data_IF_610295148058
#
_entry.id   IF_610295148058
#
_cell.length_a   1.000
_cell.length_b   1.000
_cell.length_c   1.000
_cell.angle_alpha   90.00
_cell.angle_beta   90.00
_cell.angle_gamma   90.00
#
_symmetry.space_group_name_H-M   'P 1'
#
loop_
_entity.id
_entity.type
_entity.pdbx_description
1 polymer ?
#
# COMPACT_ATOMS: atom_id res chain seq x y z
N UNK A 1 -6.53 -8.92 -3.40
CA UNK A 1 -5.05 -8.97 -4.30
C UNK A 1 -4.83 -7.39 -3.32
N UNK A 2 -3.39 -7.54 -2.80
CA UNK A 2 -2.71 -6.60 -2.23
C UNK A 2 -2.10 -5.75 -3.03
N UNK A 3 -2.18 -4.02 -2.18
CA UNK A 3 -1.61 -3.06 -3.05
C UNK A 3 -0.38 -2.14 -2.15
N UNK A 4 0.35 -1.96 -2.86
CA UNK A 4 1.61 -1.37 -1.82
C UNK A 4 1.26 0.12 -2.96
N UNK A 5 1.48 1.40 -1.96
CA UNK A 5 1.56 2.75 -2.33
C UNK A 5 2.32 3.36 -1.06
N UNK A 6 2.77 4.57 -1.76
CA UNK A 6 3.56 5.68 -1.36
C UNK A 6 1.66 7.01 -0.99
N UNK A 7 1.54 6.99 0.53
CA UNK A 7 0.80 8.34 0.41
C UNK A 7 1.91 9.80 0.89
N UNK A 8 1.69 10.72 -0.20
CA UNK A 8 2.70 11.82 0.20
C UNK A 8 2.31 12.75 1.45
N UNK A 9 2.97 13.73 2.05
CA UNK A 9 2.28 14.52 3.06
C UNK A 9 1.15 15.77 2.17
N UNK A 10 1.28 15.89 0.63
CA UNK A 10 0.38 16.68 0.00
C UNK A 10 -0.91 15.62 -0.24
N UNK A 11 -1.03 14.72 0.20
CA UNK A 11 -2.41 13.83 0.08
C UNK A 11 -2.43 12.72 -1.27
N UNK A 12 -1.44 13.20 -2.22
CA UNK A 12 -1.30 12.15 -3.10
C UNK A 12 -0.77 10.60 -3.34
N UNK A 13 -1.03 10.16 -3.80
CA UNK A 13 -1.29 8.60 -3.96
C UNK A 13 -0.39 8.07 -5.17
N UNK A 14 1.06 7.26 -4.93
CA UNK A 14 1.79 6.75 -5.89
C UNK A 14 1.87 5.31 -5.79
N UNK A 15 0.82 4.32 -6.60
CA UNK A 15 0.75 2.74 -6.11
C UNK A 15 2.40 2.35 -7.11
N UNK A 16 2.45 1.61 -6.24
CA UNK A 16 4.00 0.36 -6.62
C UNK A 16 3.53 -0.81 -6.88
N UNK A 17 4.08 -1.45 -8.13
CA UNK A 17 4.20 -2.18 -8.64
C UNK A 17 5.38 -3.42 -8.28
N UNK A 18 4.76 -4.64 -8.63
CA UNK A 18 5.74 -5.95 -8.00
C UNK A 18 7.37 -5.30 -7.51
N UNK A 19 7.73 -4.71 -8.82
CA UNK A 19 9.65 -4.63 -8.43
C UNK A 19 9.23 -2.93 -8.54
N UNK A 20 8.81 -2.25 -8.18
CA UNK A 20 9.01 -0.50 -7.98
C UNK A 20 9.85 -0.22 -6.69
N UNK A 21 9.84 1.30 -7.26
CA UNK A 21 10.69 1.97 -5.84
C UNK A 21 10.29 3.19 -5.98
N UNK A 22 10.36 3.04 -4.86
CA UNK A 22 10.12 5.01 -4.41
C UNK A 22 11.23 6.23 -3.14
N UNK A 23 11.29 6.76 -3.59
CA UNK A 23 12.12 7.82 -2.69
C UNK A 23 11.18 8.81 -1.77
N UNK A 24 10.87 8.27 -0.23
CA UNK A 24 10.66 8.28 0.68
C UNK A 24 10.87 9.67 1.19
N UNK A 25 10.20 10.90 1.50
CA UNK A 25 10.31 12.25 2.08
C UNK A 25 9.82 12.00 3.40
N UNK A 26 9.93 13.08 4.85
CA UNK A 26 9.79 13.13 5.64
C UNK A 26 8.15 13.58 5.43
N UNK A 27 7.33 12.94 6.05
CA UNK A 27 5.91 13.18 5.95
C UNK A 27 4.70 12.05 5.30
N UNK A 28 5.67 11.49 4.44
CA UNK A 28 5.38 10.34 3.66
C UNK A 28 4.46 9.21 4.54
N UNK A 29 3.76 8.56 3.88
CA UNK A 29 3.18 7.36 4.58
C UNK A 29 3.20 5.96 3.73
N UNK A 30 3.94 4.78 3.95
CA UNK A 30 3.76 3.75 3.20
C UNK A 30 2.84 2.71 3.75
N UNK A 31 1.77 2.72 2.63
CA UNK A 31 0.75 1.82 2.61
C UNK A 31 0.51 0.79 2.44
N UNK A 32 0.48 -0.44 3.27
CA UNK A 32 0.40 -1.78 2.34
C UNK A 32 -1.04 -2.30 2.54
N UNK A 33 -1.93 -2.59 1.26
CA UNK A 33 -3.05 -3.20 1.38
C UNK A 33 -2.57 -4.95 1.42
N UNK A 34 -2.46 -5.15 2.39
CA UNK A 34 -2.86 -6.92 2.85
C UNK A 34 -4.16 -7.02 1.67
N UNK A 35 -4.55 -8.14 0.85
CA UNK A 35 -6.11 -8.63 0.21
C UNK A 35 -6.28 -9.59 2.00
N UNK A 36 -8.18 -8.90 2.12
CA UNK A 36 -8.82 -8.93 3.95
C UNK A 36 -8.91 -10.89 3.71
N UNK A 37 -8.35 -11.41 4.22
CA UNK A 37 -8.10 -12.36 5.06
C UNK A 37 -9.28 -13.43 4.61
N UNK A 38 -9.45 -14.54 3.28
CA UNK A 38 -10.50 -15.23 2.86
C UNK A 38 -11.25 -15.74 4.81
N UNK A 39 -12.36 -15.34 5.00
CA UNK A 39 -12.92 -15.75 6.41
C UNK A 39 -12.42 -17.21 7.26
N UNK A 40 -11.88 -17.45 8.22
CA UNK A 40 -11.87 -18.06 9.17
C UNK A 40 -13.58 -18.37 9.13
N UNK A 41 -14.52 -19.73 8.43
CA UNK A 41 -15.24 -19.99 8.27
C UNK A 41 -16.32 -19.53 7.35
N UNK A 42 -16.48 -20.11 6.05
CA UNK A 42 -17.93 -20.67 6.25
C UNK A 42 -17.56 -22.10 5.22
N UNK A 43 -18.33 -22.95 5.68
CA UNK A 43 -18.35 -24.57 5.57
C UNK A 43 -19.45 -24.58 6.02
#
# INVERSE_FOLDING_TARGET
PGVNKVLRDDGSEEVLTATDAADMAPGDAFLIETPGGGGYGEG
#
